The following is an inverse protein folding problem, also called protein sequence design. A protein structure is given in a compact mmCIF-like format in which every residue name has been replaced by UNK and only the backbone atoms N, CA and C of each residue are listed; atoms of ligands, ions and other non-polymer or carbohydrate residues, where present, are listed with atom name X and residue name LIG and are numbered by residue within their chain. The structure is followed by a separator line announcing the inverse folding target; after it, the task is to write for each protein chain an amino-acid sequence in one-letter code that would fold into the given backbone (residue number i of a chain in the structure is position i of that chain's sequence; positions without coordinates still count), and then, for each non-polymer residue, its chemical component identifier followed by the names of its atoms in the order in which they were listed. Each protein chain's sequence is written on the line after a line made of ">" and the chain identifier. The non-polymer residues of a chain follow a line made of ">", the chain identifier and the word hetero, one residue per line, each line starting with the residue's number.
data_IF_900587848071
#
_entry.id   IF_900587848071
#
_cell.length_a   1.000
_cell.length_b   1.000
_cell.length_c   1.000
_cell.angle_alpha   90.00
_cell.angle_beta   90.00
_cell.angle_gamma   90.00
#
_symmetry.space_group_name_H-M   'P 1'
#
loop_
_entity.id
_entity.type
_entity.pdbx_description
1 polymer ?
#
# COMPACT_ATOMS: atom_id res chain seq x y z
N UNK A 1 4.54 11.46 -1.70
CA UNK A 1 5.70 10.53 -0.80
C UNK A 1 4.68 9.52 -0.37
N UNK A 2 5.20 8.13 0.05
CA UNK A 2 4.71 6.83 0.44
C UNK A 2 5.76 6.57 2.10
N UNK A 3 4.69 6.15 2.85
CA UNK A 3 4.74 5.73 4.12
C UNK A 3 4.36 4.18 4.05
N UNK A 4 4.89 3.56 5.03
CA UNK A 4 4.27 2.50 5.41
C UNK A 4 3.92 2.13 7.03
N UNK A 5 3.13 1.36 7.82
CA UNK A 5 2.99 0.80 9.49
C UNK A 5 2.36 0.06 9.31
N UNK A 6 2.99 -0.89 10.47
CA UNK A 6 1.96 -2.18 11.11
C UNK A 6 0.78 -1.56 11.95
N UNK A 7 -0.29 -2.26 11.30
CA UNK A 7 -1.40 -1.69 11.98
C UNK A 7 -2.13 -2.56 13.16
N UNK A 8 -1.44 -3.06 13.64
CA UNK A 8 -1.39 -3.83 14.34
C UNK A 8 -0.41 -5.55 14.20
N UNK A 9 -0.71 -6.28 14.82
CA UNK A 9 0.26 -7.53 14.68
C UNK A 9 -0.17 -8.42 13.03
N UNK A 10 -1.43 -8.41 12.63
CA UNK A 10 -1.76 -8.70 11.31
C UNK A 10 -2.22 -7.93 9.31
N UNK A 11 -1.85 -6.72 10.22
CA UNK A 11 -1.84 -5.66 9.27
C UNK A 11 -1.18 -4.92 8.92
N UNK A 12 -0.97 -4.29 7.52
CA UNK A 12 0.15 -3.75 7.12
C UNK A 12 -0.62 -2.75 6.29
N UNK A 13 -0.29 -1.51 6.64
CA UNK A 13 -0.75 -0.12 5.97
C UNK A 13 0.13 0.38 5.32
N UNK A 14 0.11 0.96 3.95
CA UNK A 14 0.88 1.88 2.69
C UNK A 14 -0.32 3.31 3.08
N UNK A 15 0.48 4.32 3.61
CA UNK A 15 0.31 5.94 2.73
C UNK A 15 0.43 6.08 1.73
N UNK A 16 -0.01 6.49 0.66
CA UNK A 16 0.36 7.22 -0.92
C UNK A 16 0.09 8.58 -0.24
N UNK A 17 0.95 9.14 0.03
CA UNK A 17 0.58 11.02 -0.10
C UNK A 17 0.91 11.64 -0.91
N UNK A 18 -0.22 12.99 -1.72
CA UNK A 18 0.41 13.29 -2.89
C UNK A 18 0.14 15.25 -2.82
N UNK A 19 0.90 15.97 -3.55
CA UNK A 19 0.54 17.29 -3.65
C UNK A 19 -0.74 17.82 -4.21
N UNK A 20 -1.21 17.05 -5.11
CA UNK A 20 -2.81 17.61 -6.17
C UNK A 20 -3.64 16.01 -5.59
N UNK A 21 -4.34 16.28 -4.63
CA UNK A 21 -5.66 15.47 -4.68
C UNK A 21 -6.08 15.07 -5.52
N UNK A 22 -6.13 15.11 -7.13
CA UNK A 22 -6.75 14.37 -8.12
C UNK A 22 -5.53 13.35 -8.29
N UNK A 23 -4.10 13.46 -8.13
CA UNK A 23 -3.53 12.19 -8.45
C UNK A 23 -4.20 10.96 -7.62
N UNK A 24 -4.42 11.47 -6.18
CA UNK A 24 -4.78 10.44 -5.16
C UNK A 24 -6.43 9.70 -5.72
N UNK A 25 -7.23 10.21 -6.17
CA UNK A 25 -8.43 10.21 -6.43
C UNK A 25 -8.05 9.43 -7.77
N UNK A 26 -7.34 9.22 -8.58
CA UNK A 26 -6.66 8.49 -10.09
C UNK A 26 -6.16 7.54 -9.46
N UNK A 27 -5.27 7.46 -8.29
CA UNK A 27 -4.84 6.34 -7.59
C UNK A 27 -5.50 5.20 -6.89
N UNK A 28 -6.85 5.80 -6.47
CA UNK A 28 -7.44 4.86 -5.85
C UNK A 28 -8.58 4.58 -6.72
N UNK A 29 -8.76 5.03 -7.85
CA UNK A 29 -9.68 4.49 -8.99
C UNK A 29 -8.95 3.25 -9.56
N UNK A 30 -7.32 3.63 -9.85
CA UNK A 30 -6.94 2.22 -10.20
C UNK A 30 -6.72 0.73 -9.37
N UNK A 31 -6.56 1.43 -8.33
CA UNK A 31 -6.56 0.33 -7.23
C UNK A 31 -7.87 -0.55 -7.06
N UNK A 32 -9.35 0.73 -7.08
CA UNK A 32 -10.57 -0.28 -7.23
C UNK A 32 -11.15 -0.83 -7.98
N UNK A 33 -10.01 -0.75 -9.32
CA UNK A 33 -10.65 -1.50 -10.29
C UNK A 33 -9.81 -2.72 -10.58
N UNK A 34 -8.67 -3.09 -9.95
CA UNK A 34 -7.78 -3.77 -10.04
C UNK A 34 -6.81 -3.64 -10.52
N UNK A 35 -6.77 -2.55 -11.24
CA UNK A 35 -5.44 -2.57 -12.43
C UNK A 35 -3.90 -2.52 -11.79
N UNK A 36 -3.49 -2.73 -10.67
CA UNK A 36 -2.83 -2.42 -10.04
C UNK A 36 -2.26 -3.82 -8.54
N UNK A 37 -3.25 -4.87 -8.78
CA UNK A 37 -3.07 -5.72 -8.14
C UNK A 37 -1.54 -6.53 -8.02
N UNK A 38 -1.69 -7.10 -9.64
CA UNK A 38 0.09 -7.38 -9.95
C UNK A 38 0.97 -7.14 -8.99
N UNK A 39 1.24 -5.33 -8.53
CA UNK A 39 2.01 -4.66 -8.02
C UNK A 39 2.39 -4.90 -6.52
N UNK A 40 0.89 -4.95 -6.33
CA UNK A 40 0.89 -5.69 -4.62
C UNK A 40 1.70 -7.37 -4.68
N UNK A 41 2.01 -7.64 -5.01
CA UNK A 41 2.29 -8.98 -5.25
C UNK A 41 1.76 -9.88 -4.12
N UNK A 42 2.18 -11.14 -3.68
CA UNK A 42 1.42 -11.76 -2.99
C UNK A 42 0.60 -11.30 -1.35
N UNK A 43 1.56 -10.33 -1.04
CA UNK A 43 -0.04 -9.72 0.26
C UNK A 43 -1.03 -9.20 -0.53
N UNK A 44 -1.23 -9.15 -2.06
CA UNK A 44 -3.34 -9.49 -2.23
C UNK A 44 -3.38 -10.94 -2.60
N UNK A 45 -3.73 -11.10 -0.62
CA UNK A 45 -4.88 -11.78 -0.54
C UNK A 45 -6.04 -10.89 -0.41
N UNK A 46 -7.07 -11.82 -0.87
CA UNK A 46 -8.51 -11.41 -0.90
C UNK A 46 -9.19 -10.29 0.35
N UNK A 47 -8.20 -9.75 1.32
CA UNK A 47 -8.31 -8.44 1.90
C UNK A 47 -7.60 -7.59 2.06
N UNK A 48 -7.48 -7.00 0.44
CA UNK A 48 -6.57 -5.22 0.29
C UNK A 48 -8.21 -4.74 0.36
N UNK A 49 -7.60 -3.48 1.28
CA UNK A 49 -8.47 -2.10 1.44
C UNK A 49 -8.02 -1.40 1.18
N UNK A 50 -8.32 -0.45 0.21
CA UNK A 50 -8.12 0.82 -0.49
C UNK A 50 -8.99 1.84 0.21
N UNK A 51 -8.76 2.98 0.65
CA UNK A 51 -9.84 4.06 1.36
C UNK A 51 -8.84 5.37 1.06
N UNK A 52 -9.45 5.96 0.53
CA UNK A 52 -9.24 7.44 -0.28
C UNK A 52 -9.35 8.57 0.97
N UNK A 53 -8.33 9.36 1.49
CA UNK A 53 -8.36 10.56 2.15
C UNK A 53 -8.50 12.03 1.24
N UNK A 54 -9.32 12.06 0.99
CA UNK A 54 -9.74 13.40 0.50
C UNK A 54 -8.56 14.99 1.23
N UNK A 55 -8.94 14.96 2.34
CA UNK A 55 -8.29 15.67 3.11
C UNK A 55 -6.65 15.88 3.28
N UNK A 56 -6.45 14.43 3.57
CA UNK A 56 -4.50 14.14 3.07
C UNK A 56 -3.99 14.45 1.82
N UNK A 57 -5.06 14.77 0.39
CA UNK A 57 -4.81 13.92 -0.84
C UNK A 57 -4.13 12.43 -0.79
N UNK A 58 -4.81 11.89 0.03
CA UNK A 58 -3.58 10.70 0.02
C UNK A 58 -5.04 9.45 -0.03
N UNK A 59 -4.03 8.11 -0.52
CA UNK A 59 -4.43 6.56 -0.84
C UNK A 59 -4.00 6.09 0.64
N UNK A 60 -4.69 4.72 1.10
CA UNK A 60 -4.36 4.17 2.37
C UNK A 60 -4.99 2.69 1.51
N UNK A 61 -3.98 1.62 1.72
CA UNK A 61 -3.91 0.40 1.13
C UNK A 61 -3.69 -0.47 2.84
N UNK A 62 -4.79 -0.94 2.77
CA UNK A 62 -4.28 -2.09 3.65
C UNK A 62 -4.90 -3.42 3.42
N UNK A 63 -3.10 -4.39 3.29
CA UNK A 63 -3.13 -6.11 3.55
C UNK A 63 -3.39 -6.36 4.90
N UNK A 64 -3.36 -7.60 4.82
CA UNK A 64 -3.33 -8.49 5.76
C UNK A 64 -2.08 -8.83 5.35
N UNK A 65 -1.47 -9.79 7.10
CA UNK A 65 0.01 -10.47 6.75
C UNK A 65 -0.53 -11.70 7.61
N UNK A 66 0.74 -12.53 6.37
CA UNK A 66 0.65 -13.83 6.91
C UNK A 66 0.95 -14.00 8.16
N UNK A 67 2.03 -13.46 8.35
CA UNK A 67 2.76 -13.55 10.36
C UNK A 67 2.34 -12.61 10.85
N UNK A 68 2.66 -12.56 11.99
CA UNK A 68 2.30 -11.57 13.05
C UNK A 68 3.59 -10.56 12.87
N UNK A 69 3.65 -8.98 12.60
CA UNK A 69 4.42 -8.54 12.62
C UNK A 69 5.86 -8.29 14.14
N UNK A 70 6.27 -8.99 13.58
CA UNK A 70 7.93 -9.03 14.53
C UNK A 70 7.56 -10.53 15.57
N UNK A 71 7.19 -11.57 14.80
CA UNK A 71 7.07 -12.86 15.20
C UNK A 71 8.14 -13.47 14.57
N UNK A 72 8.42 -14.68 14.56
CA UNK A 72 9.86 -15.34 13.98
C UNK A 72 9.63 -15.71 12.85
N UNK A 73 10.49 -15.33 11.40
CA UNK A 73 9.85 -15.97 10.06
C UNK A 73 9.03 -14.49 9.65
N UNK A 74 9.27 -13.93 10.41
CA UNK A 74 8.61 -12.53 9.65
C UNK A 74 10.22 -11.64 8.68
N UNK A 75 9.85 -11.92 7.38
CA UNK A 75 10.61 -11.28 6.81
C UNK A 75 10.72 -9.72 6.52
N UNK A 76 9.78 -9.37 6.80
CA UNK A 76 8.83 -7.95 5.98
C UNK A 76 8.65 -7.24 7.55
N UNK A 77 9.95 -7.14 8.49
CA UNK A 77 9.54 -6.57 10.19
C UNK A 77 9.32 -4.92 10.13
N UNK A 78 9.89 -3.82 9.13
CA UNK A 78 9.47 -3.01 8.63
C UNK A 78 8.68 -2.37 8.00
N UNK A 79 7.18 -3.87 7.11
CA UNK A 79 6.31 -3.24 6.68
C UNK A 79 6.93 -2.75 5.22
N UNK A 80 7.50 -2.91 4.17
CA UNK A 80 8.49 -2.12 3.68
C UNK A 80 8.32 -2.73 1.98
N UNK A 81 8.86 -4.16 2.15
CA UNK A 81 8.77 -4.62 0.64
C UNK A 81 7.96 -4.25 -0.38
N UNK A 82 6.70 -3.67 -0.31
CA UNK A 82 5.70 -3.37 -1.45
C UNK A 82 6.22 -2.30 -1.52
N UNK A 83 6.62 -1.33 -1.45
CA UNK A 83 6.62 -0.16 -1.53
C UNK A 83 7.57 0.34 -2.92
N UNK A 84 8.33 -0.54 -3.53
CA UNK A 84 9.03 -0.70 -5.01
C UNK A 84 7.64 -1.33 -5.55
N UNK A 85 6.90 -2.37 -5.43
CA UNK A 85 5.74 -2.08 -6.45
C UNK A 85 4.57 -1.26 -6.56
N UNK A 86 4.30 -0.78 -5.58
CA UNK A 86 3.68 0.90 -5.25
C UNK A 86 4.30 1.93 -5.68
N UNK A 87 5.72 1.74 -5.65
CA UNK A 87 5.98 3.15 -6.40
C UNK A 87 6.16 3.19 -8.31
N UNK A 88 6.24 1.78 -8.59
CA UNK A 88 6.11 1.41 -10.01
C UNK A 88 5.17 1.48 -9.92
N UNK A 89 3.56 1.36 -9.58
CA UNK A 89 2.32 1.88 -10.04
C UNK A 89 2.20 2.81 -10.35
N UNK A 90 2.87 3.83 -9.41
CA UNK A 90 2.46 5.45 -9.28
C UNK A 90 3.39 5.97 -10.31
N UNK A 91 4.30 5.47 -11.23
CA UNK A 91 5.04 5.88 -12.45
C UNK A 91 5.82 6.66 -11.71
N UNK A 92 6.12 6.54 -11.16
CA UNK A 92 7.48 7.19 -10.24
C UNK A 92 9.26 6.48 -10.46
N UNK A 93 9.74 6.93 -11.46
CA UNK A 93 10.76 5.89 -11.85
C UNK A 93 11.91 5.73 -10.46
N UNK A 94 12.04 4.32 -10.26
CA UNK A 94 12.75 3.67 -9.52
C UNK A 94 14.23 4.56 -9.90
N UNK A 95 15.71 4.45 -8.75
CA UNK A 95 16.67 4.67 -9.33
C UNK A 95 17.63 3.54 -10.10
#
# INVERSE_FOLDING_TARGET
>A
MVRSKNAGPFTLTIDVMFDDPADAVRLHADLTSGTLEPALGPVAGEDVRVYLDETAAAVKLSVGRALPAGSAGDLDLYGCQQHVGVLAALGVPLP
#
